data_IF_060720147468
#
_entry.id   IF_060720147468
#
_cell.length_a   1.000
_cell.length_b   1.000
_cell.length_c   1.000
_cell.angle_alpha   90.00
_cell.angle_beta   90.00
_cell.angle_gamma   90.00
#
_symmetry.space_group_name_H-M   'P 1'
#
loop_
_entity.id
_entity.type
_entity.pdbx_description
1 polymer ?
#
# COMPACT_ATOMS: atom_id res chain seq x y z
N UNK A 1 -34.25 -26.20 4.51
CA UNK A 1 -34.26 -26.18 2.61
C UNK A 1 -33.26 -24.67 2.76
N UNK A 2 -32.15 -25.33 2.66
CA UNK A 2 -30.87 -24.33 2.70
C UNK A 2 -30.93 -23.17 1.67
N UNK A 3 -30.77 -22.11 2.35
CA UNK A 3 -30.67 -20.52 1.07
C UNK A 3 -29.33 -19.55 1.90
N UNK A 4 -28.18 -20.48 1.97
CA UNK A 4 -26.80 -20.30 1.74
C UNK A 4 -25.92 -20.51 0.55
N UNK A 5 -26.70 -20.61 -0.29
CA UNK A 5 -25.87 -20.90 -1.47
C UNK A 5 -25.61 -19.52 -2.32
N UNK A 6 -26.58 -18.76 -2.08
CA UNK A 6 -27.07 -17.81 -3.18
C UNK A 6 -25.41 -16.10 -3.04
N UNK A 7 -24.49 -16.49 -1.89
CA UNK A 7 -23.71 -15.52 -1.70
C UNK A 7 -22.27 -16.34 -2.35
N UNK A 8 -22.45 -17.11 -3.13
CA UNK A 8 -21.35 -18.02 -3.64
C UNK A 8 -20.73 -17.71 -5.02
N UNK A 9 -21.88 -16.94 -5.55
CA UNK A 9 -21.77 -17.20 -6.94
C UNK A 9 -20.94 -16.07 -7.86
N UNK A 10 -20.84 -14.88 -7.17
CA UNK A 10 -20.17 -14.05 -7.85
C UNK A 10 -18.85 -14.07 -8.01
N UNK A 11 -18.18 -14.64 -6.86
CA UNK A 11 -16.59 -14.93 -6.16
C UNK A 11 -15.59 -15.76 -7.34
N UNK A 12 -14.44 -15.04 -7.99
CA UNK A 12 -13.60 -16.37 -8.15
C UNK A 12 -13.12 -17.42 -7.36
N UNK A 13 -12.78 -18.09 -7.83
CA UNK A 13 -12.65 -19.99 -7.00
C UNK A 13 -11.51 -20.43 -6.08
N UNK A 14 -10.10 -18.90 -6.65
CA UNK A 14 -9.22 -18.47 -6.19
C UNK A 14 -9.25 -17.63 -5.18
N UNK A 15 -10.11 -17.22 -4.43
CA UNK A 15 -10.60 -16.04 -3.78
C UNK A 15 -10.20 -17.30 -2.08
N UNK A 16 -9.38 -16.77 -1.45
CA UNK A 16 -9.04 -17.81 -0.18
C UNK A 16 -9.83 -16.68 0.89
N UNK A 17 -9.78 -15.44 0.72
CA UNK A 17 -11.12 -14.64 1.72
C UNK A 17 -11.88 -14.08 1.01
N UNK A 18 -13.27 -14.58 1.20
CA UNK A 18 -14.33 -14.16 0.72
C UNK A 18 -14.54 -12.81 1.22
N UNK A 19 -14.31 -12.99 2.73
CA UNK A 19 -15.07 -11.42 3.30
C UNK A 19 -14.45 -10.09 2.84
N UNK A 20 -13.01 -10.16 2.69
CA UNK A 20 -12.03 -9.22 2.16
C UNK A 20 -12.33 -9.23 0.90
N UNK A 21 -12.57 -10.31 0.21
CA UNK A 21 -12.67 -10.16 -1.47
C UNK A 21 -13.91 -8.91 -1.42
N UNK A 22 -15.56 -9.30 -0.68
CA UNK A 22 -16.75 -8.37 -0.93
C UNK A 22 -16.17 -7.43 -0.30
N UNK A 23 -15.64 -6.72 0.42
CA UNK A 23 -15.31 -5.80 1.23
C UNK A 23 -14.61 -4.28 0.00
N UNK A 24 -13.29 -5.32 0.07
CA UNK A 24 -12.38 -4.61 -1.02
C UNK A 24 -13.13 -4.17 -2.82
N UNK A 25 -14.00 -5.33 -2.94
CA UNK A 25 -14.86 -4.95 -4.37
C UNK A 25 -15.80 -4.04 -3.77
N UNK A 26 -16.66 -4.01 -3.10
CA UNK A 26 -17.77 -2.70 -2.44
C UNK A 26 -16.93 -1.46 -1.94
N UNK A 27 -15.51 -1.39 -1.92
CA UNK A 27 -14.77 -0.25 -2.09
C UNK A 27 -14.39 0.39 -2.79
N UNK A 28 -14.11 -0.98 -3.89
CA UNK A 28 -13.34 -0.03 -5.49
C UNK A 28 -14.89 0.17 -6.54
N UNK A 29 -15.83 -0.15 -6.23
CA UNK A 29 -17.11 -0.07 -6.82
C UNK A 29 -17.27 1.44 -6.17
N UNK A 30 -17.64 1.59 -5.04
CA UNK A 30 -17.70 3.37 -4.64
C UNK A 30 -16.48 3.87 -4.54
N UNK A 31 -15.66 4.15 -5.06
CA UNK A 31 -14.29 4.81 -5.51
C UNK A 31 -14.02 4.94 -7.60
N UNK A 32 -15.02 5.50 -8.26
CA UNK A 32 -15.13 5.52 -9.75
C UNK A 32 -14.16 7.03 -9.82
N UNK A 33 -13.57 7.05 -11.53
CA UNK A 33 -13.11 8.24 -11.53
C UNK A 33 -14.71 8.99 -12.33
N UNK A 34 -14.79 10.38 -11.97
CA UNK A 34 -15.50 11.27 -12.62
C UNK A 34 -15.29 11.32 -14.47
N UNK A 35 -15.80 12.51 -14.57
CA UNK A 35 -15.86 12.78 -16.14
C UNK A 35 -14.45 13.21 -16.11
N UNK A 36 -13.71 13.87 -14.97
CA UNK A 36 -12.77 14.67 -14.83
C UNK A 36 -11.58 13.81 -15.16
N UNK A 37 -11.30 12.66 -14.31
CA UNK A 37 -10.48 12.02 -14.25
C UNK A 37 -9.92 12.37 -12.36
N UNK A 38 -11.41 12.66 -11.61
CA UNK A 38 -11.21 12.92 -10.29
C UNK A 38 -11.76 11.51 -9.58
N UNK A 39 -11.72 11.41 -8.51
CA UNK A 39 -12.32 10.44 -7.65
C UNK A 39 -13.59 10.58 -7.35
N UNK A 40 -14.96 10.53 -7.30
CA UNK A 40 -16.25 10.84 -7.13
C UNK A 40 -16.75 10.58 -6.40
N UNK A 41 -16.42 9.65 -5.20
CA UNK A 41 -16.62 9.69 -3.93
C UNK A 41 -16.39 10.75 -2.96
N UNK A 42 -17.08 11.20 -2.25
CA UNK A 42 -17.82 12.42 -1.24
C UNK A 42 -16.54 12.76 0.21
N UNK A 43 -15.90 10.91 0.01
CA UNK A 43 -14.70 11.66 1.10
C UNK A 43 -13.58 11.26 0.15
N UNK A 44 -13.15 11.39 -0.72
CA UNK A 44 -12.59 11.60 -1.44
C UNK A 44 -11.98 12.98 -2.65
N UNK A 45 -13.12 13.88 -2.33
CA UNK A 45 -13.12 15.20 -3.48
C UNK A 45 -12.62 15.69 -3.34
N UNK A 46 -12.11 15.94 -4.70
CA UNK A 46 -11.28 16.67 -5.49
C UNK A 46 -9.53 15.67 -5.97
N UNK A 47 -9.75 14.53 -5.52
CA UNK A 47 -8.32 13.83 -5.59
C UNK A 47 -8.34 13.18 -6.67
N UNK A 48 -7.10 13.09 -7.02
CA UNK A 48 -7.17 12.40 -8.58
C UNK A 48 -7.29 10.90 -8.49
N UNK A 49 -7.98 10.49 -9.60
CA UNK A 49 -7.63 8.93 -9.57
C UNK A 49 -6.36 8.36 -10.39
N UNK A 50 -6.25 6.96 -9.79
CA UNK A 50 -7.00 6.57 -8.45
C UNK A 50 -6.90 7.02 -7.61
N UNK A 51 -7.44 7.31 -6.55
CA UNK A 51 -7.25 7.86 -4.81
C UNK A 51 -6.40 6.28 -4.51
N UNK A 52 -6.06 7.20 -2.83
CA UNK A 52 -5.75 6.23 -1.97
C UNK A 52 -6.24 5.19 -1.60
N UNK A 53 -8.03 5.39 -1.27
CA UNK A 53 -8.71 4.92 -0.99
C UNK A 53 -9.36 3.25 -1.52
N UNK A 54 -9.19 3.73 -3.21
CA UNK A 54 -9.22 2.70 -4.40
C UNK A 54 -7.92 1.80 -4.91
N UNK A 55 -6.80 2.39 -4.49
CA UNK A 55 -5.48 1.49 -4.43
C UNK A 55 -5.62 0.67 -2.85
N UNK A 56 -5.93 0.80 -1.86
CA UNK A 56 -6.10 0.12 -0.99
C UNK A 56 -6.99 -0.95 -1.12
N UNK A 57 -8.40 -1.08 -1.98
CA UNK A 57 -9.23 -1.94 -2.55
C UNK A 57 -8.33 -2.64 -3.44
N UNK A 58 -7.39 -2.19 -4.26
CA UNK A 58 -6.64 -3.07 -5.04
C UNK A 58 -5.72 -3.90 -4.16
N UNK A 59 -5.45 -3.44 -3.40
CA UNK A 59 -4.34 -4.12 -2.27
C UNK A 59 -4.96 -5.52 -1.72
N UNK A 60 -6.57 -4.90 -0.88
CA UNK A 60 -7.40 -6.07 -0.28
C UNK A 60 -7.55 -6.68 -1.52
N UNK A 61 -8.05 -7.12 -2.61
CA UNK A 61 -8.46 -7.88 -3.61
C UNK A 61 -7.45 -8.59 -3.79
N UNK A 62 -5.89 -8.32 -4.11
CA UNK A 62 -4.78 -9.60 -4.10
C UNK A 62 -4.38 -10.21 -2.75
N UNK A 63 -4.44 -9.35 -1.61
CA UNK A 63 -4.97 -10.07 -0.48
C UNK A 63 -5.54 -11.26 -0.28
N UNK A 64 -7.00 -11.35 -0.64
CA UNK A 64 -8.33 -12.04 -0.82
C UNK A 64 -8.15 -13.59 -1.44
N UNK A 65 -7.15 -13.28 -2.60
CA UNK A 65 -7.06 -14.05 -3.82
C UNK A 65 -5.30 -14.78 -2.88
N UNK A 66 -5.17 -14.47 -2.09
CA UNK A 66 -3.72 -14.70 -1.59
C UNK A 66 -4.28 -15.83 -0.43
N UNK A 67 -3.73 -17.31 -0.14
CA UNK A 67 -3.83 -17.54 0.88
C UNK A 67 -3.35 -17.40 1.90
N UNK A 68 -3.11 -16.74 3.32
CA UNK A 68 -2.36 -16.60 4.32
C UNK A 68 -1.56 -17.70 4.37
N UNK A 69 0.02 -17.16 3.79
CA UNK A 69 1.04 -18.23 4.52
C UNK A 69 0.89 -17.82 5.70
N UNK A 70 -0.10 -18.58 6.54
CA UNK A 70 0.23 -18.64 8.16
C UNK A 70 1.57 -18.29 8.00
N UNK A 71 2.16 -16.96 8.91
CA UNK A 71 3.60 -16.36 9.00
C UNK A 71 4.04 -17.39 9.92
N UNK A 72 4.77 -17.89 9.34
CA UNK A 72 4.92 -19.67 10.65
C UNK A 72 5.69 -18.74 11.81
N UNK A 73 5.65 -18.54 13.09
CA UNK A 73 6.05 -18.33 14.08
C UNK A 73 7.37 -19.66 14.05
N UNK A 74 7.91 -19.78 12.84
CA UNK A 74 9.06 -20.49 12.89
C UNK A 74 10.22 -18.91 12.53
N UNK A 75 10.35 -18.45 14.25
CA UNK A 75 11.34 -17.88 14.69
C UNK A 75 12.63 -18.75 13.76
N UNK A 76 13.44 -17.91 12.80
CA UNK A 76 14.65 -18.33 12.21
C UNK A 76 15.18 -18.56 13.71
N UNK A 77 15.52 -19.36 14.69
CA UNK A 77 16.54 -19.64 15.78
C UNK A 77 17.28 -19.94 15.10
N UNK A 78 17.98 -20.07 14.04
CA UNK A 78 19.04 -20.81 12.85
C UNK A 78 19.71 -19.53 12.36
N UNK A 79 19.83 -18.72 12.51
CA UNK A 79 21.14 -17.24 12.96
C UNK A 79 22.00 -17.32 13.79
N UNK A 80 23.02 -18.32 13.67
CA UNK A 80 24.46 -18.24 13.97
C UNK A 80 24.76 -16.44 13.79
N UNK A 81 24.93 -16.15 15.08
CA UNK A 81 25.35 -14.85 15.18
C UNK A 81 26.77 -14.61 14.97
N UNK A 82 27.53 -15.58 14.86
CA UNK A 82 29.15 -15.57 14.47
C UNK A 82 29.72 -15.72 13.09
N UNK A 83 29.07 -14.83 12.07
CA UNK A 83 29.44 -14.36 11.07
C UNK A 83 29.12 -12.74 10.19
N UNK A 84 29.72 -11.83 10.68
CA UNK A 84 30.39 -10.45 10.28
C UNK A 84 30.66 -9.81 11.05
N UNK A 85 31.97 -9.87 11.69
CA UNK A 85 32.35 -8.85 12.37
C UNK A 85 33.50 -8.40 11.80
N UNK A 86 33.03 -7.40 10.45
CA UNK A 86 34.20 -7.28 9.54
C UNK A 86 33.80 -6.28 8.56
N UNK A 87 32.77 -5.99 8.54
CA UNK A 87 32.80 -4.55 7.44
C UNK A 87 31.90 -3.27 8.42
N UNK A 88 33.20 -2.02 7.75
CA UNK A 88 32.86 -1.22 8.16
C UNK A 88 31.43 -0.09 6.87
N UNK A 89 29.84 0.48 7.55
CA UNK A 89 28.65 0.91 6.83
C UNK A 89 29.51 2.03 6.40
N UNK A 90 29.41 2.49 4.78
CA UNK A 90 29.47 3.77 4.14
C UNK A 90 28.52 4.98 4.96
N UNK A 91 29.35 5.54 6.04
CA UNK A 91 28.77 6.77 6.46
C UNK A 91 27.86 7.50 5.34
N UNK A 92 26.76 8.09 5.55
CA UNK A 92 26.25 9.24 5.07
C UNK A 92 26.73 10.44 5.26
N UNK A 93 27.09 10.82 3.82
CA UNK A 93 27.74 12.32 3.71
C UNK A 93 26.32 13.31 3.56
N UNK A 94 26.52 14.24 4.93
CA UNK A 94 25.80 14.96 5.29
C UNK A 94 25.13 16.12 3.40
N UNK A 95 24.48 16.50 3.30
CA UNK A 95 24.03 17.59 2.01
C UNK A 95 25.03 18.61 2.34
N UNK A 96 25.84 19.27 1.66
CA UNK A 96 26.72 20.15 1.70
C UNK A 96 26.00 21.53 1.43
N UNK A 97 25.13 22.39 2.41
CA UNK A 97 24.57 23.47 2.41
C UNK A 97 25.14 24.49 1.30
N UNK A 98 25.40 24.01 -0.03
CA UNK A 98 25.26 25.96 -0.98
C UNK A 98 25.09 27.17 0.03
N UNK A 99 25.21 27.51 0.64
CA UNK A 99 25.36 29.22 0.95
C UNK A 99 25.50 30.18 -0.09
N UNK A 100 24.82 30.53 -0.97
CA UNK A 100 25.52 31.40 -1.75
C UNK A 100 25.78 32.61 -0.87
N UNK A 101 26.67 33.77 -1.26
CA UNK A 101 27.15 34.63 -0.63
C UNK A 101 26.12 35.69 -1.20
N UNK A 102 25.46 36.63 -0.23
CA UNK A 102 25.18 37.77 -0.22
C UNK A 102 25.94 38.81 -0.23
N UNK A 103 25.60 39.58 -1.45
CA UNK A 103 26.79 40.64 -1.79
C UNK A 103 26.03 41.93 -1.28
N UNK A 104 26.70 42.69 -0.16
CA UNK A 104 25.92 43.48 0.27
C UNK A 104 26.25 44.38 -0.20
N UNK A 105 25.56 45.49 -1.46
CA UNK A 105 26.06 46.78 -2.09
C UNK A 105 25.63 47.48 -1.32
N UNK A 106 26.81 48.65 -0.75
CA UNK A 106 26.07 49.82 0.23
C UNK A 106 26.11 50.74 -1.06
N UNK A 107 24.83 51.83 -0.64
CA UNK A 107 24.51 53.03 -0.81
C UNK A 107 25.36 53.92 -0.72
N UNK A 108 25.92 54.78 -1.54
CA UNK A 108 26.37 56.43 -1.73
C UNK A 108 24.87 57.22 -1.74
#
# INVERSE_FOLDING_TARGET
MSDASTDRDDRPAEVSDPLLWRLATAVADTHQPDENGACDNGSCFGAAWPCAAWNRAQEGLRAAQSTPRTAGTERALDQDPSADRGRPAPQPTPPQSDRAPVEVTPAA
#
